data_IF_516815275070
#
_entry.id   IF_516815275070
#
_cell.length_a   1.000
_cell.length_b   1.000
_cell.length_c   1.000
_cell.angle_alpha   90.00
_cell.angle_beta   90.00
_cell.angle_gamma   90.00
#
_symmetry.space_group_name_H-M   'P 1'
#
loop_
_entity.id
_entity.type
_entity.pdbx_description
1 polymer ?
#
# COMPACT_ATOMS: atom_id res chain seq x y z
N UNK A 1 -33.62 -10.85 5.53
CA UNK A 1 -33.86 -11.03 4.28
C UNK A 1 -34.08 -9.82 3.32
N UNK A 2 -33.12 -9.15 2.42
CA UNK A 2 -32.99 -7.95 1.65
C UNK A 2 -32.81 -8.16 0.37
N UNK A 3 -33.80 -7.66 0.17
CA UNK A 3 -34.31 -7.55 -1.84
C UNK A 3 -33.30 -7.91 -2.69
N UNK A 4 -33.23 -8.35 -3.96
CA UNK A 4 -32.42 -7.92 -5.10
C UNK A 4 -32.85 -7.48 -6.01
N UNK A 5 -32.93 -6.47 -6.41
CA UNK A 5 -33.36 -5.38 -7.37
C UNK A 5 -32.58 -5.49 -8.75
N UNK A 6 -33.00 -6.44 -9.54
CA UNK A 6 -32.67 -6.07 -11.35
C UNK A 6 -33.30 -4.84 -11.76
N UNK A 7 -32.13 -3.83 -12.32
CA UNK A 7 -32.70 -2.79 -12.71
C UNK A 7 -32.32 -3.20 -14.59
N UNK A 8 -33.44 -3.36 -15.13
CA UNK A 8 -33.43 -3.02 -16.67
C UNK A 8 -34.04 -1.54 -17.21
N UNK A 9 -32.99 -0.82 -17.29
CA UNK A 9 -32.90 0.33 -18.39
C UNK A 9 -32.97 0.06 -19.33
N UNK A 10 -33.93 0.37 -20.28
CA UNK A 10 -34.66 1.14 -21.58
C UNK A 10 -35.16 1.78 -21.43
N UNK A 11 -34.25 3.25 -22.41
CA UNK A 11 -34.80 4.63 -22.55
C UNK A 11 -33.91 4.95 -23.44
N UNK A 12 -34.59 5.71 -24.72
CA UNK A 12 -34.18 5.86 -25.72
C UNK A 12 -34.63 7.44 -25.03
N UNK A 13 -33.40 8.01 -25.78
CA UNK A 13 -33.20 9.27 -25.87
C UNK A 13 -32.52 10.20 -26.56
N UNK A 14 -32.73 10.34 -28.03
CA UNK A 14 -32.80 11.74 -28.80
C UNK A 14 -31.34 12.19 -29.23
N UNK A 15 -31.00 12.03 -30.17
CA UNK A 15 -30.24 12.70 -30.75
C UNK A 15 -29.72 14.55 -30.49
N UNK A 16 -28.87 14.94 -29.63
CA UNK A 16 -28.07 16.50 -30.34
C UNK A 16 -26.88 16.15 -30.92
N UNK A 17 -26.43 16.08 -32.00
CA UNK A 17 -25.31 16.62 -32.63
C UNK A 17 -24.34 17.87 -32.10
N UNK A 18 -23.43 17.45 -31.78
CA UNK A 18 -22.12 18.54 -30.86
C UNK A 18 -20.90 17.92 -31.53
N UNK A 19 -20.57 18.58 -32.77
CA UNK A 19 -19.33 18.94 -33.37
C UNK A 19 -18.04 18.64 -32.37
N UNK A 20 -17.51 18.10 -31.90
CA UNK A 20 -15.63 18.06 -31.34
C UNK A 20 -15.03 17.22 -32.15
N UNK A 21 -14.37 17.51 -33.69
CA UNK A 21 -13.66 16.58 -33.76
C UNK A 21 -12.54 16.97 -33.21
N UNK A 22 -12.37 16.66 -32.08
CA UNK A 22 -11.23 16.20 -31.02
C UNK A 22 -10.41 15.00 -31.35
N UNK A 23 -9.93 14.87 -32.76
CA UNK A 23 -8.97 13.27 -32.54
C UNK A 23 -8.51 12.62 -31.50
N UNK A 24 -8.95 11.89 -31.08
CA UNK A 24 -8.98 11.31 -29.43
C UNK A 24 -8.03 10.10 -30.07
N UNK A 25 -6.59 10.41 -29.77
CA UNK A 25 -5.39 9.54 -30.50
C UNK A 25 -5.10 8.31 -30.05
N UNK A 26 -5.03 7.14 -30.50
CA UNK A 26 -5.12 5.83 -30.77
C UNK A 26 -5.04 5.70 -29.33
N UNK A 27 -5.81 4.37 -28.82
CA UNK A 27 -5.31 3.82 -27.61
C UNK A 27 -4.00 3.43 -27.07
N UNK A 28 -3.35 3.02 -27.88
CA UNK A 28 -2.11 2.72 -28.22
C UNK A 28 -0.82 3.58 -28.01
N UNK A 29 -1.25 5.26 -28.40
CA UNK A 29 -0.01 6.36 -28.33
C UNK A 29 -0.43 6.82 -27.18
N UNK A 30 -1.44 6.40 -25.99
CA UNK A 30 -1.50 6.67 -24.69
C UNK A 30 -0.72 6.19 -23.88
N UNK A 31 -0.82 4.81 -24.37
CA UNK A 31 0.16 3.94 -23.66
C UNK A 31 1.32 3.77 -23.76
N UNK A 32 1.87 4.10 -24.84
CA UNK A 32 3.05 4.24 -25.50
C UNK A 32 3.61 5.36 -24.88
N UNK A 33 2.90 7.10 -24.57
CA UNK A 33 3.60 7.97 -24.32
C UNK A 33 3.79 7.94 -22.08
N UNK A 34 2.17 6.88 -21.76
CA UNK A 34 2.19 6.67 -20.56
C UNK A 34 3.67 5.68 -20.10
N UNK A 35 3.90 5.04 -20.54
CA UNK A 35 5.49 3.94 -20.99
C UNK A 35 6.32 4.76 -20.70
N UNK A 36 6.87 5.53 -21.81
CA UNK A 36 8.32 6.31 -21.66
C UNK A 36 7.85 7.52 -20.53
N UNK A 37 6.73 8.08 -20.18
CA UNK A 37 7.06 8.34 -19.00
C UNK A 37 7.19 8.14 -17.63
N UNK A 38 6.93 6.53 -17.39
CA UNK A 38 6.94 5.86 -16.42
C UNK A 38 8.46 5.91 -16.36
N UNK A 39 9.09 4.89 -17.94
CA UNK A 39 10.60 5.22 -17.38
C UNK A 39 11.50 5.91 -17.54
N UNK A 40 11.02 7.08 -18.10
CA UNK A 40 11.90 8.70 -17.66
C UNK A 40 11.89 8.99 -16.23
N UNK A 41 10.80 8.92 -15.14
CA UNK A 41 10.93 8.83 -13.75
C UNK A 41 11.63 7.54 -12.95
N UNK A 42 11.19 6.43 -13.76
CA UNK A 42 12.26 5.54 -13.06
C UNK A 42 13.88 5.59 -13.20
N UNK A 43 13.63 6.56 -14.34
CA UNK A 43 15.60 6.81 -14.78
C UNK A 43 15.51 7.40 -13.70
N UNK A 44 15.02 9.06 -13.13
CA UNK A 44 15.30 9.62 -12.59
C UNK A 44 15.41 9.86 -10.79
N UNK A 45 14.53 8.74 -10.71
CA UNK A 45 14.63 7.56 -9.35
C UNK A 45 15.62 7.02 -8.62
N UNK A 46 16.05 6.26 -10.37
CA UNK A 46 17.58 5.06 -9.47
C UNK A 46 18.68 5.86 -9.72
N UNK A 47 19.75 5.61 -8.41
CA UNK A 47 20.34 5.85 -8.81
C UNK A 47 21.76 4.82 -8.37
N UNK A 48 22.75 4.84 -9.49
CA UNK A 48 23.90 3.89 -9.14
C UNK A 48 24.68 4.29 -8.59
N UNK A 49 25.45 3.79 -7.71
CA UNK A 49 26.48 4.10 -6.85
C UNK A 49 28.03 2.99 -7.10
N UNK A 50 29.28 3.38 -7.02
CA UNK A 50 30.49 2.59 -6.97
C UNK A 50 30.55 2.15 -5.62
N UNK A 51 31.08 1.46 -5.01
CA UNK A 51 31.66 1.21 -3.41
C UNK A 51 32.39 0.05 -3.50
N UNK A 52 33.13 -0.17 -2.26
CA UNK A 52 34.61 -1.05 -2.45
C UNK A 52 33.75 -2.42 -2.28
N UNK A 53 33.99 -3.17 -2.83
CA UNK A 53 33.82 -4.45 -3.11
C UNK A 53 33.81 -5.53 -1.51
N UNK A 54 34.64 -5.10 -0.45
CA UNK A 54 34.46 -4.99 0.79
C UNK A 54 33.21 -4.25 1.60
N UNK A 55 32.77 -2.65 1.26
CA UNK A 55 31.39 -2.63 1.57
C UNK A 55 30.46 -3.29 1.16
N UNK A 56 30.50 -3.63 -0.23
CA UNK A 56 28.98 -4.34 -0.98
C UNK A 56 29.01 -5.87 0.12
N UNK A 57 30.02 -6.36 0.07
CA UNK A 57 30.16 -7.64 1.21
C UNK A 57 29.07 -7.63 2.63
N UNK A 58 29.69 -6.36 3.20
CA UNK A 58 29.14 -6.28 4.34
C UNK A 58 27.77 -5.74 4.45
N UNK A 59 27.11 -5.00 3.55
CA UNK A 59 25.91 -4.72 3.04
C UNK A 59 25.24 -5.48 3.22
N UNK A 60 25.85 -6.61 2.07
CA UNK A 60 24.72 -8.10 1.75
C UNK A 60 25.02 -8.78 2.75
N UNK A 61 25.51 -8.45 4.39
CA UNK A 61 25.56 -9.96 5.18
C UNK A 61 24.59 -9.07 6.21
N UNK A 62 24.37 -7.96 6.33
CA UNK A 62 23.70 -6.88 7.13
C UNK A 62 22.28 -6.75 6.45
N UNK A 63 22.28 -6.82 5.16
CA UNK A 63 20.62 -7.03 4.43
C UNK A 63 20.03 -8.38 4.63
N UNK A 64 20.73 -9.62 4.47
CA UNK A 64 20.59 -10.91 5.46
C UNK A 64 20.40 -10.85 6.47
N UNK A 65 20.68 -10.37 7.08
CA UNK A 65 20.55 -10.18 8.77
C UNK A 65 19.21 -9.59 9.14
N UNK A 66 18.98 -8.72 8.72
CA UNK A 66 17.27 -7.90 8.47
C UNK A 66 16.58 -9.08 7.93
N UNK A 67 16.58 -10.14 6.73
CA UNK A 67 15.75 -10.53 6.24
C UNK A 67 15.42 -10.05 5.03
N UNK A 68 15.79 -8.85 4.41
CA UNK A 68 16.17 -8.19 3.50
C UNK A 68 16.91 -8.51 1.87
N UNK A 69 16.75 -8.29 0.71
CA UNK A 69 17.25 -8.12 -0.28
C UNK A 69 18.20 -6.94 -0.14
N UNK A 70 19.62 -6.71 -0.90
CA UNK A 70 20.41 -5.41 -0.56
C UNK A 70 19.43 -4.62 -1.19
N UNK A 71 18.86 -4.20 -2.59
CA UNK A 71 17.86 -3.29 -2.61
C UNK A 71 16.99 -2.46 -1.67
N UNK A 72 16.30 -3.19 -1.28
CA UNK A 72 15.37 -3.06 -0.17
C UNK A 72 16.14 -2.29 1.42
N UNK A 73 17.05 -3.07 1.60
CA UNK A 73 18.07 -2.69 2.62
C UNK A 73 18.82 -1.20 2.90
N UNK A 74 19.15 -1.14 1.28
CA UNK A 74 19.56 0.46 0.73
C UNK A 74 18.66 1.13 0.74
N UNK A 75 17.66 1.15 0.07
CA UNK A 75 16.02 1.88 0.16
C UNK A 75 16.09 2.40 1.90
N UNK A 76 15.62 1.36 2.79
CA UNK A 76 15.71 1.77 4.01
C UNK A 76 16.73 2.72 4.90
N UNK A 77 18.01 2.65 4.16
CA UNK A 77 19.20 2.62 4.70
C UNK A 77 19.01 4.48 4.79
N UNK A 78 18.77 4.60 3.37
CA UNK A 78 18.59 6.07 2.51
C UNK A 78 16.79 6.86 3.45
N UNK A 79 16.06 5.60 3.49
CA UNK A 79 14.60 6.79 4.13
C UNK A 79 14.86 6.73 5.84
N UNK A 80 15.99 5.82 6.05
CA UNK A 80 16.11 6.62 7.79
C UNK A 80 17.09 7.53 7.86
N UNK A 81 17.98 7.57 7.08
CA UNK A 81 18.83 8.97 6.71
C UNK A 81 18.17 10.37 6.75
N UNK A 82 17.16 10.68 5.60
CA UNK A 82 16.13 11.52 5.70
C UNK A 82 15.19 11.32 6.64
N UNK A 83 14.61 10.61 7.49
CA UNK A 83 13.70 10.83 8.96
C UNK A 83 14.89 11.07 9.61
N UNK A 84 16.11 10.94 9.88
CA UNK A 84 17.03 11.38 10.93
C UNK A 84 18.05 12.68 11.01
N UNK A 85 18.12 12.90 9.51
CA UNK A 85 18.85 14.04 8.89
C UNK A 85 17.81 15.39 8.23
N UNK A 86 16.43 15.49 8.21
CA UNK A 86 15.74 16.37 7.86
C UNK A 86 15.54 17.16 9.02
N UNK A 87 14.90 18.59 8.55
CA UNK A 87 14.36 19.30 9.86
C UNK A 87 13.57 18.78 10.11
N UNK A 88 12.27 19.64 11.35
CA UNK A 88 11.77 18.50 12.22
C UNK A 88 10.41 19.26 11.52
N UNK A 89 10.10 19.82 10.36
CA UNK A 89 9.28 20.30 9.63
C UNK A 89 9.12 20.24 8.32
N UNK A 90 10.25 19.46 7.98
CA UNK A 90 10.46 18.46 6.43
C UNK A 90 9.27 17.69 5.98
N UNK A 91 8.17 17.81 5.75
CA UNK A 91 6.74 16.83 4.85
C UNK A 91 7.31 15.62 4.55
N UNK A 92 8.87 15.78 4.10
CA UNK A 92 8.95 13.99 3.56
C UNK A 92 9.17 13.05 4.12
N UNK A 93 10.45 14.26 5.64
CA UNK A 93 10.65 13.08 7.01
C UNK A 93 9.75 12.82 7.55
N UNK A 94 8.77 13.78 8.03
CA UNK A 94 7.51 13.67 8.45
C UNK A 94 6.49 12.71 8.04
N UNK A 95 6.58 12.52 6.95
CA UNK A 95 5.79 11.05 6.17
C UNK A 95 6.03 9.86 6.36
N UNK A 96 7.66 10.11 6.05
CA UNK A 96 9.00 8.69 5.86
C UNK A 96 8.25 8.53 7.36
N UNK A 97 8.28 8.97 8.38
CA UNK A 97 8.62 8.44 9.99
C UNK A 97 7.12 8.36 10.22
N UNK A 98 5.94 8.80 9.75
CA UNK A 98 5.03 8.51 10.08
C UNK A 98 4.71 7.24 9.11
N UNK A 99 4.72 6.83 8.17
CA UNK A 99 4.50 5.68 7.61
C UNK A 99 5.53 4.27 8.50
N UNK A 100 6.75 4.50 8.74
CA UNK A 100 7.08 3.79 9.83
C UNK A 100 6.89 3.47 10.78
N UNK A 101 6.94 4.27 11.44
CA UNK A 101 5.86 4.31 12.58
C UNK A 101 4.29 3.47 12.25
N UNK A 102 3.54 3.77 11.02
CA UNK A 102 2.32 3.02 11.08
C UNK A 102 2.09 1.21 10.58
N UNK A 103 3.27 1.46 9.79
CA UNK A 103 3.94 0.05 9.96
C UNK A 103 4.40 -0.87 10.59
N UNK A 104 5.62 -0.20 11.81
CA UNK A 104 5.54 -0.74 13.03
C UNK A 104 4.44 -0.98 13.88
N UNK A 105 4.11 -0.16 14.05
CA UNK A 105 2.57 -0.46 15.53
C UNK A 105 1.68 -1.47 14.69
N UNK A 106 1.55 -1.37 13.71
CA UNK A 106 0.65 -2.51 13.07
C UNK A 106 1.22 -4.15 13.14
N UNK A 107 2.47 -4.00 12.84
CA UNK A 107 3.19 -5.56 12.98
C UNK A 107 3.38 -5.72 14.79
N UNK A 108 3.61 -4.60 15.75
CA UNK A 108 3.53 -4.86 16.87
C UNK A 108 2.02 -5.36 17.32
N UNK A 109 0.80 -4.95 17.35
CA UNK A 109 -0.29 -5.18 17.62
C UNK A 109 -0.57 -6.53 16.80
N UNK A 110 -0.43 -6.60 15.67
CA UNK A 110 -0.41 -7.98 14.79
C UNK A 110 0.35 -9.29 16.06
N UNK A 111 1.51 -9.53 16.00
CA UNK A 111 1.52 -10.07 17.20
C UNK A 111 1.14 -10.47 18.32
N UNK A 112 0.94 -8.83 18.57
CA UNK A 112 -0.10 -9.17 20.34
C UNK A 112 -1.29 -9.76 20.19
N UNK A 113 -1.81 -9.67 19.24
CA UNK A 113 -3.18 -10.28 19.35
C UNK A 113 -3.25 -11.93 18.63
N UNK A 114 -2.24 -12.12 17.70
CA UNK A 114 -1.98 -13.85 17.44
C UNK A 114 -1.63 -14.66 18.47
N UNK A 115 -0.87 -13.57 19.70
CA UNK A 115 -0.10 -14.14 20.91
C UNK A 115 -0.97 -14.63 21.77
N UNK A 116 -2.19 -13.72 21.81
CA UNK A 116 -3.30 -13.64 22.57
C UNK A 116 -4.12 -14.67 21.89
N UNK A 117 -4.00 -15.47 20.62
CA UNK A 117 -5.34 -16.49 20.07
C UNK A 117 -6.06 -15.67 19.40
N UNK A 118 -6.86 -14.38 19.39
CA UNK A 118 -7.36 -13.86 18.52
C UNK A 118 -7.50 -13.98 16.72
N UNK A 119 -6.08 -15.00 16.51
CA UNK A 119 -6.34 -15.37 14.87
C UNK A 119 -8.05 -15.45 14.45
N UNK A 120 -7.93 -15.16 13.30
CA UNK A 120 -9.62 -15.48 12.42
C UNK A 120 -8.95 -15.50 11.21
N UNK A 121 -10.17 -15.72 10.28
CA UNK A 121 -10.01 -15.23 8.92
C UNK A 121 -10.13 -14.14 8.57
N UNK A 122 -10.73 -12.86 9.40
CA UNK A 122 -10.66 -12.04 9.06
C UNK A 122 -9.74 -10.88 10.50
N UNK A 123 -8.70 -11.41 10.61
CA UNK A 123 -7.40 -11.31 11.66
C UNK A 123 -6.79 -9.92 11.17
N UNK A 124 -6.91 -9.66 9.43
CA UNK A 124 -6.63 -7.82 8.77
C UNK A 124 -7.36 -7.06 9.28
N UNK A 125 -8.75 -7.31 9.54
CA UNK A 125 -9.65 -6.62 9.98
C UNK A 125 -9.40 -5.91 10.95
N UNK A 126 -9.55 -7.10 11.81
CA UNK A 126 -9.39 -7.09 13.57
C UNK A 126 -8.06 -5.84 13.82
N UNK A 127 -6.92 -6.00 13.04
CA UNK A 127 -6.16 -5.53 13.63
C UNK A 127 -5.97 -3.84 13.20
N UNK A 128 -6.71 -3.75 12.48
CA UNK A 128 -6.77 -2.94 11.20
C UNK A 128 -7.84 -1.80 12.52
N UNK A 129 -9.11 -2.62 12.64
CA UNK A 129 -9.87 -1.98 13.51
C UNK A 129 -9.75 -1.45 15.39
N UNK A 130 -8.68 -2.46 15.71
CA UNK A 130 -7.95 -2.39 17.26
C UNK A 130 -6.89 -1.80 17.47
N UNK A 131 -6.63 -1.29 16.09
CA UNK A 131 -5.36 -0.23 15.97
C UNK A 131 -5.35 1.00 15.78
N UNK A 132 -7.04 1.10 15.02
CA UNK A 132 -7.49 2.65 14.32
C UNK A 132 -7.84 3.37 15.97
N UNK A 133 -8.18 2.61 16.88
CA UNK A 133 -8.79 3.29 18.32
C UNK A 133 -7.85 4.40 18.68
N UNK A 134 -6.53 4.02 18.45
CA UNK A 134 -5.47 4.67 19.13
C UNK A 134 -5.60 6.24 17.94
N UNK A 135 -5.56 7.17 18.54
CA UNK A 135 -5.48 8.53 17.83
C UNK A 135 -4.64 8.42 17.57
N UNK A 136 -3.52 8.46 18.22
CA UNK A 136 -1.72 8.55 17.29
C UNK A 136 -1.76 7.65 16.37
N UNK A 137 -2.34 6.33 16.24
CA UNK A 137 -2.06 6.06 15.30
C UNK A 137 -2.39 6.19 14.14
N UNK A 138 -4.03 7.07 14.01
CA UNK A 138 -4.88 7.75 13.10
C UNK A 138 -4.46 8.73 12.58
N UNK A 139 -3.27 9.93 13.42
CA UNK A 139 -3.01 10.73 12.94
C UNK A 139 -1.86 10.27 11.79
N UNK A 140 -0.86 9.40 12.58
CA UNK A 140 0.15 9.03 11.96
C UNK A 140 -0.42 8.38 10.54
N UNK A 141 -0.89 7.31 10.54
CA UNK A 141 -1.86 7.04 9.17
C UNK A 141 -2.37 8.02 8.43
N UNK A 142 -3.08 8.86 8.89
CA UNK A 142 -3.20 10.09 7.42
C UNK A 142 -2.36 10.94 7.30
N UNK A 143 -1.04 11.17 7.79
CA UNK A 143 -0.25 11.98 7.33
C UNK A 143 0.67 10.93 6.70
N UNK A 144 1.02 9.80 6.78
CA UNK A 144 1.16 8.69 5.36
C UNK A 144 0.13 8.24 4.63
N UNK A 145 -0.75 8.51 4.57
CA UNK A 145 -1.57 8.26 3.21
C UNK A 145 -2.06 9.16 2.35
N UNK A 146 -1.11 10.10 2.37
CA UNK A 146 -1.89 11.30 1.42
C UNK A 146 -0.10 10.89 0.51
N UNK A 147 0.64 10.56 0.37
CA UNK A 147 1.60 10.60 0.05
C UNK A 147 2.49 11.82 -1.04
N UNK A 148 2.18 12.83 0.45
CA UNK A 148 2.13 13.98 -0.17
C UNK A 148 1.89 14.47 -1.51
N UNK A 149 0.25 14.12 -1.77
CA UNK A 149 -0.35 14.91 -2.48
C UNK A 149 -1.33 15.52 -1.68
N UNK A 150 -2.41 16.62 -2.17
CA UNK A 150 -3.32 16.79 -2.04
C UNK A 150 -4.35 15.86 -1.25
N UNK A 151 -5.07 16.35 -0.25
CA UNK A 151 -5.98 15.65 0.39
C UNK A 151 -7.26 15.76 -0.83
N UNK A 152 -7.93 14.76 -0.73
CA UNK A 152 -9.00 14.01 -1.54
C UNK A 152 -8.48 13.84 -3.77
N UNK A 153 -7.20 14.22 -3.79
CA UNK A 153 -6.49 13.75 -4.71
C UNK A 153 -6.38 12.52 -5.40
N UNK A 154 -6.42 11.87 -6.58
CA UNK A 154 -6.19 11.16 -7.37
C UNK A 154 -5.24 10.58 -6.56
N UNK A 155 -3.87 11.17 -6.42
CA UNK A 155 -3.02 10.59 -5.82
C UNK A 155 -2.87 10.01 -4.41
N UNK A 156 -3.23 10.91 -3.66
CA UNK A 156 -3.61 10.43 -2.02
C UNK A 156 -4.24 9.24 -2.43
N UNK A 157 -5.45 9.36 -2.73
CA UNK A 157 -6.50 8.01 -3.35
C UNK A 157 -5.22 6.47 -3.39
N UNK A 158 -4.48 6.90 -4.34
CA UNK A 158 -3.59 5.81 -4.84
C UNK A 158 -2.57 5.66 -3.73
N UNK A 159 -1.98 6.21 -3.26
CA UNK A 159 -0.65 6.44 -2.01
C UNK A 159 -1.57 5.80 -1.06
N UNK A 160 -2.75 5.80 -0.10
CA UNK A 160 -3.57 5.24 0.74
C UNK A 160 -3.68 3.51 0.28
N UNK A 161 -4.22 3.57 -0.92
CA UNK A 161 -3.91 2.22 -1.87
C UNK A 161 -2.74 1.13 -1.47
N UNK A 162 -1.96 2.33 -1.86
CA UNK A 162 -0.74 1.33 -1.73
C UNK A 162 0.12 1.28 0.10
N UNK A 163 -0.58 2.32 0.76
CA UNK A 163 0.07 1.81 2.50
C UNK A 163 -1.55 0.60 2.54
N UNK A 164 -1.96 0.70 2.48
CA UNK A 164 -2.98 -0.30 3.12
C UNK A 164 -2.59 -1.63 2.57
N UNK A 165 -1.94 -1.63 1.12
CA UNK A 165 -1.69 -3.28 0.75
C UNK A 165 -0.56 -3.95 1.37
N UNK A 166 0.04 -2.74 1.66
CA UNK A 166 1.53 -2.79 2.68
C UNK A 166 1.11 -3.53 4.39
N UNK A 167 0.32 -2.25 4.23
CA UNK A 167 -0.49 -2.73 6.01
C UNK A 167 -1.01 -4.20 6.04
N UNK A 168 -1.66 -5.08 4.62
CA UNK A 168 -2.32 -6.59 4.98
C UNK A 168 -0.96 -7.18 4.55
N UNK A 169 -0.42 -6.90 3.58
CA UNK A 169 0.81 -7.83 3.74
C UNK A 169 1.51 -8.06 4.88
N UNK A 170 2.32 -6.87 5.50
CA UNK A 170 2.92 -6.84 6.80
C UNK A 170 2.29 -7.60 8.10
N UNK A 171 1.29 -7.36 8.53
CA UNK A 171 0.52 -8.44 8.62
C UNK A 171 0.26 -9.54 8.92
N UNK A 172 -0.27 -10.03 7.68
CA UNK A 172 -0.32 -11.44 7.56
C UNK A 172 1.69 -11.99 7.27
N UNK A 173 2.57 -11.24 7.06
CA UNK A 173 3.92 -12.35 7.33
C UNK A 173 4.08 -12.15 9.03
N UNK A 174 3.96 -10.95 9.38
CA UNK A 174 4.41 -11.05 11.39
C UNK A 174 3.82 -12.03 12.02
N UNK A 175 2.18 -12.47 10.96
CA UNK A 175 1.61 -14.01 12.03
C UNK A 175 2.19 -15.20 11.51
N UNK A 176 2.48 -15.00 10.42
CA UNK A 176 3.01 -16.59 9.44
C UNK A 176 1.62 -16.88 8.90
N UNK A 177 1.06 -16.46 8.66
CA UNK A 177 0.04 -16.57 7.59
C UNK A 177 -0.64 -16.98 6.30
N UNK A 178 -1.07 -17.46 5.69
CA UNK A 178 -1.63 -17.89 4.18
C UNK A 178 -2.53 -17.09 3.88
N UNK A 179 -2.89 -16.90 2.52
CA UNK A 179 -3.77 -16.08 2.01
C UNK A 179 -5.00 -17.44 2.28
N UNK A 180 -6.46 -17.23 2.34
CA UNK A 180 -7.31 -18.00 2.31
C UNK A 180 -7.90 -18.22 0.84
N UNK A 181 -8.03 -19.37 0.43
CA UNK A 181 -8.16 -19.92 -0.99
C UNK A 181 -9.83 -20.68 -0.99
N UNK A 182 -10.10 -20.05 -2.11
CA UNK A 182 -12.02 -20.57 -2.30
C UNK A 182 -11.65 -21.78 -3.03
N UNK A 183 -12.80 -22.70 -2.86
CA UNK A 183 -12.67 -24.13 -3.94
C UNK A 183 -12.14 -24.09 -5.20
N UNK A 184 -12.61 -22.82 -6.02
CA UNK A 184 -11.98 -22.63 -6.87
C UNK A 184 -10.46 -22.36 -7.01
N UNK A 185 -9.83 -22.48 -5.83
CA UNK A 185 -8.16 -22.17 -6.07
C UNK A 185 -8.01 -20.57 -5.89
N UNK A 186 -8.83 -19.40 -5.71
CA UNK A 186 -8.71 -17.98 -5.94
C UNK A 186 -8.54 -17.69 -4.58
N UNK A 187 -7.78 -16.98 -4.44
CA UNK A 187 -7.27 -16.04 -2.97
C UNK A 187 -8.47 -15.58 -2.60
N UNK A 188 -9.12 -15.66 -1.77
CA UNK A 188 -11.01 -15.03 -0.99
C UNK A 188 -10.53 -13.89 -0.38
N UNK A 189 -11.21 -12.81 -0.48
CA UNK A 189 -11.12 -11.41 -0.09
C UNK A 189 -12.67 -11.05 0.39
N UNK A 190 -12.45 -10.30 0.97
CA UNK A 190 -13.72 -9.51 1.75
C UNK A 190 -14.10 -8.24 1.37
N UNK A 191 -14.81 -7.47 1.51
CA UNK A 191 -15.03 -6.04 1.75
C UNK A 191 -16.47 -5.67 2.57
N UNK A 192 -15.50 -4.67 3.40
CA UNK A 192 -16.80 -3.69 4.27
C UNK A 192 -16.61 -2.24 4.12
N UNK A 193 -17.52 -1.49 4.37
CA UNK A 193 -17.93 -0.07 4.08
C UNK A 193 -17.69 0.59 5.41
N UNK A 194 -17.54 1.65 5.40
CA UNK A 194 -17.03 2.86 6.01
C UNK A 194 -15.91 2.14 6.95
N UNK A 195 -15.12 0.92 6.90
CA UNK A 195 -14.09 0.92 7.41
C UNK A 195 -12.34 1.80 6.53
N UNK A 196 -11.37 1.99 7.53
CA UNK A 196 -10.21 2.64 7.15
C UNK A 196 -9.54 1.81 6.04
N UNK A 197 -9.89 0.14 5.77
CA UNK A 197 -9.64 -0.77 4.36
C UNK A 197 -11.01 -1.35 4.41
N UNK A 198 -11.30 -1.12 3.25
CA UNK A 198 -12.69 -1.40 2.23
C UNK A 198 -12.26 -3.00 1.80
N UNK A 199 -11.44 -3.10 1.51
CA UNK A 199 -11.11 -4.40 0.91
C UNK A 199 -9.82 -5.44 1.53
N UNK A 200 -10.27 -6.45 1.77
CA UNK A 200 -9.06 -6.64 2.42
C UNK A 200 -9.26 -8.72 2.31
N UNK A 201 -7.34 -9.41 2.36
CA UNK A 201 -7.81 -10.99 2.14
C UNK A 201 -7.89 -11.23 3.43
N UNK A 202 -8.63 -12.14 2.96
CA UNK A 202 -8.95 -13.41 4.29
C UNK A 202 -7.70 -14.21 4.21
N UNK A 203 -7.49 -14.74 5.65
CA UNK A 203 -6.22 -15.21 6.03
C UNK A 203 -6.43 -16.30 6.40
N UNK A 204 -5.34 -17.41 6.42
CA UNK A 204 -5.72 -18.69 7.12
C UNK A 204 -4.69 -19.16 8.18
N UNK A 205 -4.23 -19.78 8.60
CA UNK A 205 -3.12 -20.45 9.63
C UNK A 205 -2.60 -21.64 9.39
N UNK A 206 -1.87 -22.05 8.64
CA UNK A 206 -0.79 -23.83 8.91
C UNK A 206 -0.70 -23.85 9.97
N UNK A 207 -1.67 -24.82 10.54
CA UNK A 207 -1.15 -25.75 12.02
C UNK A 207 0.12 -26.17 12.30
#
# INVERSE_FOLDING_TARGET
MGKVEKITRNAKAKVVAADNTETAAPAADRVARRAKRLEKLAKASTVTFTVEPSVRQFMDAQAKAAGMNLTHYMQQMVETHVIQSAPADDALGQRLAAKRKVISDVVARAKAMDAAGKFDDHFILKVVQDIAKDDDFAAQYELASTGGAQAGSRAASRARVSLNQQIGRVIKKAVGARSKRTEGGKIARAQVQDAMISTYTLLDKPA
#
